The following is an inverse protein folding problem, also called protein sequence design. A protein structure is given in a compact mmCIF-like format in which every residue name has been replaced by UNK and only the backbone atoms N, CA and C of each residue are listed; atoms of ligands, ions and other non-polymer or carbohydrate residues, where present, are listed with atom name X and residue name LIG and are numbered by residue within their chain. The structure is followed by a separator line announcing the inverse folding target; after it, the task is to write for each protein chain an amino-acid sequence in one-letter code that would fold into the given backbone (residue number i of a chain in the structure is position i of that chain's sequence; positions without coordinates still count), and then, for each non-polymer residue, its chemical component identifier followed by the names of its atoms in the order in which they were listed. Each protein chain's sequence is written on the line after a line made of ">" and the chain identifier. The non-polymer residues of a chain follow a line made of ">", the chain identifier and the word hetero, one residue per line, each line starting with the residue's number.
data_IF_645798528469
#
_entry.id   IF_645798528469
#
_cell.length_a   1.000
_cell.length_b   1.000
_cell.length_c   1.000
_cell.angle_alpha   90.00
_cell.angle_beta   90.00
_cell.angle_gamma   90.00
#
_symmetry.space_group_name_H-M   'P 1'
#
loop_
_entity.id
_entity.type
_entity.pdbx_description
1 polymer ?
#
# COMPACT_ATOMS: atom_id res chain seq x y z
N UNK A 1 13.34 4.73 -7.52
CA UNK A 1 13.91 3.58 -7.28
C UNK A 1 12.93 3.20 -6.54
N UNK A 2 11.47 3.52 -5.73
CA UNK A 2 10.64 3.24 -4.39
C UNK A 2 9.86 2.50 -4.90
N UNK A 3 9.42 2.49 -6.67
CA UNK A 3 8.27 1.94 -7.30
C UNK A 3 8.70 0.75 -8.09
N UNK A 4 9.82 0.47 -8.06
CA UNK A 4 10.57 -0.66 -8.67
C UNK A 4 9.88 -1.99 -8.29
N UNK A 5 9.81 -2.10 -7.02
CA UNK A 5 9.16 -3.25 -6.50
C UNK A 5 7.59 -3.34 -7.01
N UNK A 6 6.96 -2.45 -7.16
CA UNK A 6 5.42 -2.59 -7.05
C UNK A 6 5.83 -2.91 -9.28
N UNK A 7 6.12 -2.29 -9.74
CA UNK A 7 6.64 -2.81 -11.48
C UNK A 7 6.99 -4.03 -11.47
N UNK A 8 8.17 -4.27 -10.76
CA UNK A 8 8.65 -5.95 -11.12
C UNK A 8 7.05 -6.83 -10.56
N UNK A 9 6.57 -6.60 -9.71
CA UNK A 9 5.56 -7.66 -9.60
C UNK A 9 4.45 -7.50 -10.04
N UNK A 10 4.10 -6.07 -10.65
CA UNK A 10 2.92 -6.28 -11.52
C UNK A 10 3.87 -6.87 -13.01
N UNK A 11 5.04 -6.51 -13.40
CA UNK A 11 5.25 -7.33 -14.69
C UNK A 11 5.22 -9.07 -14.41
N UNK A 12 5.88 -9.61 -13.11
CA UNK A 12 5.99 -10.70 -13.14
C UNK A 12 4.27 -11.30 -12.93
N UNK A 13 3.16 -10.75 -12.51
CA UNK A 13 1.80 -11.00 -12.43
C UNK A 13 1.19 -10.69 -14.20
N UNK A 14 1.58 -9.56 -14.56
CA UNK A 14 0.93 -9.75 -15.66
C UNK A 14 1.63 -10.79 -17.25
N UNK A 15 2.57 -11.41 -16.79
CA UNK A 15 3.45 -11.79 -17.49
C UNK A 15 4.31 -11.45 -18.56
N UNK A 16 4.37 -10.70 -18.77
CA UNK A 16 5.69 -9.79 -19.58
C UNK A 16 6.09 -8.06 -19.39
N UNK A 17 6.73 -7.74 -19.84
CA UNK A 17 6.99 -6.10 -19.43
C UNK A 17 6.25 -5.30 -20.66
N UNK A 18 5.77 -5.92 -21.51
CA UNK A 18 5.49 -5.08 -22.82
C UNK A 18 3.67 -5.02 -22.42
N UNK A 19 2.97 -5.82 -21.92
CA UNK A 19 1.79 -5.37 -21.48
C UNK A 19 1.65 -4.42 -20.35
N UNK A 20 2.39 -4.22 -19.37
CA UNK A 20 2.86 -3.18 -18.22
C UNK A 20 3.06 -2.09 -19.34
N UNK A 21 3.27 -1.90 -20.08
CA UNK A 21 4.34 -0.72 -19.95
C UNK A 21 2.78 -0.11 -21.28
N UNK A 22 1.68 -1.09 -22.18
CA UNK A 22 0.90 -0.52 -23.00
C UNK A 22 -0.42 -0.05 -22.29
N UNK A 23 -0.53 -0.58 -20.96
CA UNK A 23 -1.62 -0.24 -19.78
C UNK A 23 -1.49 0.82 -18.93
N UNK A 24 0.16 1.40 -18.94
CA UNK A 24 0.57 2.74 -18.65
C UNK A 24 0.14 3.55 -19.87
N UNK A 25 0.64 3.61 -20.87
CA UNK A 25 0.68 4.51 -21.86
C UNK A 25 -1.05 4.74 -22.14
N UNK A 26 -1.94 3.62 -22.07
CA UNK A 26 -3.40 3.88 -21.91
C UNK A 26 -4.36 4.58 -21.13
N UNK A 27 -3.13 5.01 -19.97
CA UNK A 27 -3.87 5.50 -18.33
C UNK A 27 -5.20 4.67 -17.57
N UNK A 28 -4.60 3.36 -17.97
CA UNK A 28 -5.17 2.05 -17.07
C UNK A 28 -4.52 2.01 -15.53
N UNK A 29 -3.51 1.30 -15.60
CA UNK A 29 -2.81 1.29 -14.69
C UNK A 29 -1.33 2.70 -14.40
N UNK A 30 -1.72 3.45 -13.02
CA UNK A 30 -0.79 4.66 -12.61
C UNK A 30 0.35 4.10 -11.29
N UNK A 31 1.39 4.39 -11.43
CA UNK A 31 2.22 4.28 -10.51
C UNK A 31 3.29 5.55 -9.84
N UNK A 32 2.21 5.84 -8.84
CA UNK A 32 3.01 6.87 -7.91
C UNK A 32 3.42 7.01 -7.41
N UNK A 33 4.76 7.94 -6.89
CA UNK A 33 4.72 8.47 -5.51
C UNK A 33 3.90 9.26 -4.66
N UNK A 34 3.35 9.06 -3.51
CA UNK A 34 2.47 10.08 -2.44
C UNK A 34 2.37 11.21 -2.63
N UNK A 35 3.93 11.85 -2.80
CA UNK A 35 3.87 13.03 -3.33
C UNK A 35 3.10 13.43 -4.01
N UNK A 36 2.84 13.00 -5.73
CA UNK A 36 1.97 12.95 -6.90
C UNK A 36 0.49 12.93 -6.73
N UNK A 37 0.06 12.47 -5.16
CA UNK A 37 -1.28 12.69 -5.13
C UNK A 37 -2.37 13.48 -4.50
N UNK A 38 -1.18 14.25 -3.53
CA UNK A 38 -1.74 15.44 -3.22
C UNK A 38 -2.45 16.41 -3.91
N UNK A 39 -3.73 16.74 -3.64
CA UNK A 39 -4.44 17.54 -4.34
C UNK A 39 -5.21 16.77 -5.23
N UNK A 40 -5.39 15.68 -5.49
CA UNK A 40 -6.10 15.07 -6.75
C UNK A 40 -7.45 14.39 -5.97
N UNK A 41 -8.50 14.40 -6.30
CA UNK A 41 -9.53 13.70 -6.52
C UNK A 41 -9.11 12.47 -7.15
N UNK A 42 -9.50 11.25 -6.33
CA UNK A 42 -9.83 10.03 -7.16
C UNK A 42 -10.68 9.41 -7.20
N UNK A 43 -11.18 9.03 -8.45
CA UNK A 43 -12.86 8.36 -8.75
C UNK A 43 -13.05 7.26 -9.41
N UNK A 44 -14.06 6.30 -8.94
CA UNK A 44 -13.55 5.37 -10.17
C UNK A 44 -13.09 4.39 -10.51
N UNK A 45 -11.82 4.57 -9.34
CA UNK A 45 -10.46 3.45 -9.12
C UNK A 45 -10.44 2.63 -8.66
N UNK A 46 -9.87 1.89 -8.76
CA UNK A 46 -8.71 0.88 -7.52
C UNK A 46 -7.64 1.07 -6.76
N UNK A 47 -7.57 1.85 -6.08
CA UNK A 47 -6.35 1.88 -5.19
C UNK A 47 -5.53 1.62 -4.18
N UNK A 48 -4.33 0.86 -4.81
CA UNK A 48 -3.57 -0.15 -3.35
C UNK A 48 -2.20 1.51 -2.97
N UNK A 49 -2.09 1.10 -1.63
CA UNK A 49 -1.23 1.94 -1.20
C UNK A 49 -0.60 0.69 -0.45
N UNK A 50 1.06 0.41 -0.93
CA UNK A 50 1.97 -0.45 -0.47
C UNK A 50 2.50 0.36 0.60
N UNK A 51 3.08 -0.59 1.58
CA UNK A 51 4.36 -0.08 2.80
C UNK A 51 3.39 1.06 3.44
N UNK A 52 2.39 1.03 3.67
CA UNK A 52 1.41 2.02 5.05
C UNK A 52 1.47 2.11 5.76
N UNK A 53 2.27 0.88 6.70
CA UNK A 53 2.88 1.34 8.12
C UNK A 53 4.07 2.37 8.21
N UNK A 54 4.46 2.87 7.44
CA UNK A 54 5.52 4.31 6.94
C UNK A 54 4.67 5.20 7.06
N UNK A 55 3.39 5.20 6.93
CA UNK A 55 2.60 6.58 6.75
C UNK A 55 2.30 7.11 8.15
N UNK A 56 2.19 8.33 8.28
CA UNK A 56 1.92 8.85 9.33
C UNK A 56 0.14 8.98 9.77
N UNK A 57 -0.56 9.21 10.73
CA UNK A 57 -2.01 9.11 10.91
C UNK A 57 -2.42 10.49 9.81
N UNK A 58 -1.55 11.58 9.55
CA UNK A 58 -2.42 12.71 8.97
C UNK A 58 -2.01 12.16 7.32
N UNK A 59 -0.84 11.73 6.96
CA UNK A 59 -0.80 11.01 5.58
C UNK A 59 -2.15 10.18 5.17
N UNK A 60 -2.49 9.30 5.95
CA UNK A 60 -3.29 8.35 5.70
C UNK A 60 -4.45 9.44 5.71
N UNK A 61 -4.87 10.15 6.65
CA UNK A 61 -5.80 10.74 6.36
C UNK A 61 -6.32 11.31 5.30
N UNK A 62 -4.95 12.40 4.94
CA UNK A 62 -5.15 13.22 3.55
C UNK A 62 -4.85 12.21 2.49
N UNK A 63 -4.85 11.06 2.25
CA UNK A 63 -4.90 10.30 1.04
C UNK A 63 -6.96 9.63 0.95
N UNK A 64 -6.91 9.13 2.06
CA UNK A 64 -8.44 8.52 2.12
C UNK A 64 -9.49 9.68 1.82
N UNK A 65 -9.26 10.50 2.24
CA UNK A 65 -10.26 12.18 2.17
C UNK A 65 -10.29 12.48 0.68
N UNK A 66 -9.68 11.99 -0.26
CA UNK A 66 -9.60 12.57 -1.32
C UNK A 66 -9.99 11.13 -2.59
N UNK A 67 -10.43 10.43 -1.57
CA UNK A 67 -11.17 8.84 -2.54
C UNK A 67 -12.65 9.80 -2.38
N UNK A 68 -12.83 9.32 -4.08
CA UNK A 68 -14.37 9.51 -4.43
C UNK A 68 -14.61 8.52 -4.68
N UNK A 69 -16.19 9.15 -5.44
CA UNK A 69 -17.05 7.78 -5.48
C UNK A 69 -16.60 6.86 -6.57
N UNK A 70 -16.90 5.24 -6.31
CA UNK A 70 -16.50 4.46 -7.07
C UNK A 70 -15.30 3.70 -7.03
N UNK A 71 -14.96 4.30 -6.23
CA UNK A 71 -13.37 3.77 -5.94
C UNK A 71 -13.19 3.07 -4.66
N UNK A 72 -12.11 1.84 -4.97
CA UNK A 72 -12.17 1.07 -3.64
C UNK A 72 -10.49 1.35 -3.59
N UNK A 73 -10.14 1.51 -2.05
CA UNK A 73 -8.63 1.69 -1.87
C UNK A 73 -8.40 0.41 -0.70
N UNK A 74 -7.53 0.07 -1.04
CA UNK A 74 -6.37 -1.07 -0.09
C UNK A 74 -5.17 -0.80 0.42
N UNK A 75 -5.06 -0.83 1.62
CA UNK A 75 -3.53 -0.56 2.39
C UNK A 75 -2.83 -2.00 2.70
N UNK A 76 -2.11 -1.94 2.48
CA UNK A 76 -0.86 -3.41 2.52
C UNK A 76 -0.03 -2.64 3.60
N UNK A 77 0.46 -3.39 4.35
CA UNK A 77 1.77 -3.34 5.34
C UNK A 77 2.04 -4.46 5.99
N UNK A 78 3.54 -3.68 6.77
CA UNK A 78 3.73 -5.04 8.05
C UNK A 78 4.36 -3.65 8.95
N UNK A 79 3.21 -3.91 10.32
CA UNK A 79 3.59 -2.96 11.40
C UNK A 79 5.33 -3.29 11.81
N UNK A 80 5.88 -4.74 11.65
CA UNK A 80 6.91 -4.84 12.39
C UNK A 80 7.79 -4.44 11.24
N UNK A 81 7.72 -4.01 10.27
CA UNK A 81 8.26 -3.06 9.63
C UNK A 81 9.04 -1.66 8.99
N UNK A 82 8.59 -1.81 10.24
CA UNK A 82 8.40 0.62 10.03
C UNK A 82 10.15 0.97 9.79
N UNK A 83 10.23 1.57 8.49
CA UNK A 83 11.43 2.19 8.11
C UNK A 83 11.74 3.63 8.51
N UNK A 84 10.11 4.24 8.24
CA UNK A 84 9.89 5.73 8.76
C UNK A 84 10.56 5.70 10.32
N UNK A 85 11.44 6.80 10.71
CA UNK A 85 11.61 6.97 11.87
C UNK A 85 10.78 8.00 12.32
N UNK A 86 10.00 8.90 11.80
CA UNK A 86 8.85 9.33 12.89
C UNK A 86 7.46 8.56 13.01
N UNK A 87 7.72 7.90 12.65
CA UNK A 87 6.35 6.70 12.90
C UNK A 87 7.28 5.29 14.13
N UNK A 88 5.73 4.67 14.83
CA UNK A 88 5.99 3.58 15.48
C UNK A 88 5.28 2.94 15.47
N UNK A 89 4.72 0.82 15.98
CA UNK A 89 3.85 0.64 15.81
C UNK A 89 2.86 1.31 16.52
N UNK A 90 2.54 2.15 17.41
CA UNK A 90 1.40 2.68 17.59
C UNK A 90 1.43 3.73 16.73
N UNK A 91 2.06 4.52 16.80
CA UNK A 91 1.83 5.99 15.91
C UNK A 91 1.84 5.78 14.28
N UNK A 92 1.65 4.92 13.89
CA UNK A 92 1.61 4.76 12.18
C UNK A 92 -0.10 4.38 11.88
N UNK A 93 0.05 5.12 10.62
CA UNK A 93 -1.41 5.53 10.22
C UNK A 93 -1.87 4.17 9.77
N UNK A 94 -1.46 3.40 9.34
CA UNK A 94 -2.09 1.89 9.24
C UNK A 94 -2.43 1.39 10.63
N UNK A 95 -2.20 1.44 11.28
CA UNK A 95 -2.69 1.03 12.54
C UNK A 95 -3.77 1.85 13.35
N UNK A 96 -3.45 2.92 12.81
CA UNK A 96 -4.67 4.03 12.68
C UNK A 96 -6.17 3.64 12.66
N UNK A 97 -5.52 3.76 11.05
CA UNK A 97 -6.57 3.37 10.28
C UNK A 97 -7.43 1.93 10.42
N UNK A 98 -6.94 0.84 10.91
CA UNK A 98 -7.28 -0.28 10.84
C UNK A 98 -8.46 -0.15 12.48
N UNK A 99 -7.73 0.33 13.87
CA UNK A 99 -8.71 0.49 14.63
C UNK A 99 -9.85 1.24 14.47
N UNK A 100 -9.53 2.64 13.84
CA UNK A 100 -10.64 3.34 13.57
C UNK A 100 -11.84 3.13 12.82
N UNK A 101 -11.50 2.65 11.34
CA UNK A 101 -12.78 1.39 10.79
C UNK A 101 -12.97 0.35 11.04
N UNK A 102 -12.09 -0.02 12.19
CA UNK A 102 -12.87 -1.73 12.25
C UNK A 102 -14.81 -1.63 12.43
N UNK A 103 -15.13 -0.99 12.92
CA UNK A 103 -16.65 -0.83 13.17
C UNK A 103 -17.64 -0.48 12.42
N UNK A 104 -16.94 -0.44 11.18
CA UNK A 104 -17.48 0.49 10.37
C UNK A 104 -17.66 -0.46 8.70
N UNK A 105 -18.86 -0.71 8.51
CA UNK A 105 -19.57 -1.85 7.18
C UNK A 105 -18.70 -1.57 5.86
N UNK A 106 -18.26 -0.26 6.09
CA UNK A 106 -17.67 0.15 4.67
C UNK A 106 -16.20 -0.33 4.40
N UNK A 107 -15.31 -1.03 5.26
CA UNK A 107 -14.34 -1.14 5.43
C UNK A 107 -14.07 -2.81 6.12
N UNK A 108 -12.69 -3.36 5.86
CA UNK A 108 -12.58 -4.66 6.33
C UNK A 108 -11.35 -4.87 6.53
N UNK A 109 -10.55 -5.47 7.34
CA UNK A 109 -9.59 -6.05 7.73
C UNK A 109 -9.11 -7.31 8.01
N UNK A 110 -7.71 -7.24 7.30
CA UNK A 110 -7.26 -9.21 7.48
C UNK A 110 -5.67 -8.98 7.43
N UNK A 111 -5.09 -10.01 8.89
CA UNK A 111 -3.77 -10.06 8.76
C UNK A 111 -3.37 -11.23 8.53
N UNK A 112 -2.62 -11.49 7.57
CA UNK A 112 -1.94 -12.53 7.42
C UNK A 112 -1.16 -12.97 8.31
N UNK A 113 -1.20 -14.38 8.72
CA UNK A 113 -0.37 -14.99 10.11
C UNK A 113 0.95 -15.78 9.61
N UNK A 114 1.32 -15.80 8.56
CA UNK A 114 2.11 -17.23 7.98
C UNK A 114 2.65 -16.22 6.58
N UNK A 115 3.90 -15.65 6.96
CA UNK A 115 4.61 -15.43 5.47
C UNK A 115 5.09 -16.54 4.67
N UNK A 116 5.10 -15.95 3.27
CA UNK A 116 5.24 -16.92 2.49
C UNK A 116 7.19 -16.57 1.88
N UNK A 117 8.23 -17.34 2.69
CA UNK A 117 9.70 -16.29 2.48
C UNK A 117 10.48 -17.20 2.23
N UNK A 118 11.54 -17.46 1.56
CA UNK A 118 12.42 -18.10 1.25
C UNK A 118 13.02 -18.70 2.81
N UNK A 119 13.44 -20.10 2.91
CA UNK A 119 14.44 -20.33 3.66
C UNK A 119 15.34 -19.12 4.66
N UNK A 120 15.42 -18.87 3.49
CA UNK A 120 17.17 -17.49 4.55
C UNK A 120 16.69 -16.75 5.03
N UNK A 121 15.30 -15.97 4.70
CA UNK A 121 14.71 -15.20 4.70
C UNK A 121 13.91 -15.34 6.23
N UNK A 122 13.39 -16.07 6.45
CA UNK A 122 12.44 -16.70 7.39
C UNK A 122 13.51 -16.90 8.43
N UNK A 123 14.44 -17.66 8.36
CA UNK A 123 15.80 -17.81 9.41
C UNK A 123 16.38 -16.14 10.11
N UNK A 124 16.26 -15.47 9.02
CA UNK A 124 16.88 -14.17 9.36
C UNK A 124 16.10 -13.14 10.12
N UNK A 125 14.76 -13.29 9.77
CA UNK A 125 13.63 -12.65 10.47
C UNK A 125 13.62 -12.94 11.86
N UNK A 126 14.38 -13.90 12.21
CA UNK A 126 14.18 -14.78 13.51
C UNK A 126 15.69 -14.25 14.55
N UNK A 127 16.78 -14.75 13.58
CA UNK A 127 18.12 -14.38 14.09
C UNK A 127 18.75 -13.15 14.34
N UNK A 128 18.39 -12.21 13.58
CA UNK A 128 18.90 -10.98 13.38
C UNK A 128 17.54 -10.12 14.12
#
# INVERSE_FOLDING_TARGET
>A
PWLMPIQDNLKFLMGDKTSLEMYMEKGKIEIEALTYIRGRSIANAFVVIDEAQNLTKHEIKTIITRIGDGTKIILTGDIEQIDNIYVNETSNGLAHAIESFKQYLIAGHVTFKKGERSELATLASKVL
#
